data_IF_053475270369
#
_entry.id   IF_053475270369
#
_cell.length_a   1.000
_cell.length_b   1.000
_cell.length_c   1.000
_cell.angle_alpha   90.00
_cell.angle_beta   90.00
_cell.angle_gamma   90.00
#
_symmetry.space_group_name_H-M   'P 1'
#
loop_
_entity.id
_entity.type
_entity.pdbx_description
1 polymer ?
#
# COMPACT_ATOMS: atom_id res chain seq x y z
N UNK A 1 -1.62 -12.57 47.47
CA UNK A 1 -2.35 -11.87 46.39
C UNK A 1 -2.55 -12.93 45.15
N UNK A 2 -3.62 -12.76 44.85
CA UNK A 2 -4.39 -13.59 43.18
C UNK A 2 -3.92 -12.66 42.45
N UNK A 3 -2.74 -12.93 41.36
CA UNK A 3 -2.22 -12.52 40.55
C UNK A 3 -3.11 -13.02 39.61
N UNK A 4 -3.66 -12.05 38.94
CA UNK A 4 -4.80 -12.10 37.78
C UNK A 4 -4.25 -12.20 36.84
N UNK A 5 -4.31 -13.59 35.81
CA UNK A 5 -3.30 -13.28 35.07
C UNK A 5 -4.77 -12.73 33.56
N UNK A 6 -5.89 -12.44 34.10
CA UNK A 6 -7.14 -11.81 33.83
C UNK A 6 -6.48 -10.47 33.59
N UNK A 7 -5.85 -9.67 34.52
CA UNK A 7 -5.49 -8.35 34.36
C UNK A 7 -4.57 -7.84 33.55
N UNK A 8 -3.27 -8.98 33.23
CA UNK A 8 -2.55 -8.45 32.62
C UNK A 8 -2.80 -9.12 30.83
N UNK A 9 -3.75 -9.52 30.33
CA UNK A 9 -4.50 -9.67 29.56
C UNK A 9 -5.56 -8.77 29.25
N UNK A 10 -6.68 -7.91 30.16
CA UNK A 10 -7.09 -6.79 30.36
C UNK A 10 -6.06 -5.44 29.74
N UNK A 11 -4.66 -5.26 30.11
CA UNK A 11 -3.88 -4.40 29.70
C UNK A 11 -3.18 -4.08 28.00
N UNK A 12 -3.38 -5.94 27.50
CA UNK A 12 -2.98 -6.09 26.21
C UNK A 12 -3.85 -5.39 25.48
N UNK A 13 -5.21 -5.98 25.48
CA UNK A 13 -6.27 -5.46 24.60
C UNK A 13 -7.08 -4.03 24.75
N UNK A 14 -6.08 -3.10 25.77
CA UNK A 14 -6.47 -2.03 25.75
C UNK A 14 -5.73 -0.79 24.32
N UNK A 15 -6.85 -0.17 23.65
CA UNK A 15 -5.84 0.63 22.49
C UNK A 15 -5.18 1.65 23.04
N UNK A 16 -4.30 1.81 22.72
CA UNK A 16 -2.81 2.67 22.59
C UNK A 16 -3.74 4.24 21.98
N UNK A 17 -3.60 5.13 23.14
CA UNK A 17 -4.08 6.61 22.89
C UNK A 17 -2.83 7.43 23.40
N UNK A 18 -2.23 8.15 22.52
CA UNK A 18 -1.03 9.06 23.04
C UNK A 18 -1.74 10.53 22.65
N UNK A 19 -1.01 11.14 23.45
CA UNK A 19 -0.64 12.90 23.50
C UNK A 19 0.60 13.42 23.58
N UNK A 20 0.69 14.31 22.19
CA UNK A 20 2.29 14.89 21.80
C UNK A 20 1.88 16.49 22.47
N UNK A 21 2.52 16.72 23.45
CA UNK A 21 2.09 18.47 23.97
C UNK A 21 3.15 19.16 23.80
N UNK A 22 3.26 20.06 23.50
CA UNK A 22 4.78 21.06 23.24
C UNK A 22 4.20 22.92 22.61
N UNK A 23 5.29 23.61 23.14
CA UNK A 23 4.80 24.78 22.44
C UNK A 23 4.86 25.61 21.13
N UNK A 24 5.35 24.34 20.55
CA UNK A 24 5.26 24.36 18.98
C UNK A 24 5.10 23.16 18.40
N UNK A 25 4.98 23.41 17.13
CA UNK A 25 4.35 21.93 16.58
C UNK A 25 5.53 21.15 16.18
N UNK A 26 6.82 21.42 16.46
CA UNK A 26 7.90 20.96 16.60
C UNK A 26 7.78 19.09 16.87
N UNK A 27 7.46 19.17 18.23
CA UNK A 27 6.83 17.84 18.89
C UNK A 27 5.75 16.70 18.13
N UNK A 28 5.08 17.22 17.20
CA UNK A 28 4.14 16.54 16.64
C UNK A 28 4.90 15.56 15.32
N UNK A 29 5.65 16.75 14.78
CA UNK A 29 6.69 15.81 13.39
C UNK A 29 7.81 14.61 14.08
N UNK A 30 8.32 15.16 15.17
CA UNK A 30 9.36 14.40 15.98
C UNK A 30 8.87 13.43 16.61
N UNK A 31 7.77 13.31 17.04
CA UNK A 31 7.12 11.96 17.95
C UNK A 31 7.36 10.69 16.96
N UNK A 32 7.74 9.70 17.65
CA UNK A 32 8.17 8.14 17.46
C UNK A 32 7.48 7.31 18.03
N UNK A 33 5.98 7.71 18.79
CA UNK A 33 5.32 7.02 19.74
C UNK A 33 4.60 6.06 19.60
N UNK A 34 3.94 6.48 17.77
CA UNK A 34 3.00 5.54 17.31
C UNK A 34 3.71 4.37 17.11
N UNK A 35 5.32 4.17 16.77
CA UNK A 35 6.27 3.02 16.13
C UNK A 35 6.82 2.14 17.69
N UNK A 36 7.00 3.51 18.76
CA UNK A 36 7.56 2.81 19.91
C UNK A 36 6.75 2.09 20.85
N UNK A 37 5.34 2.18 20.24
CA UNK A 37 4.28 1.54 21.15
C UNK A 37 4.00 -0.12 20.87
N UNK A 38 4.27 -0.28 19.64
CA UNK A 38 3.66 -1.36 18.78
C UNK A 38 5.47 -2.12 18.26
N UNK A 39 4.63 -3.35 18.54
CA UNK A 39 5.76 -4.77 18.73
C UNK A 39 5.61 -5.23 16.91
N UNK A 40 6.94 -5.62 16.68
CA UNK A 40 7.25 -6.51 15.23
C UNK A 40 6.22 -8.05 15.17
N UNK A 41 4.88 -7.92 14.46
CA UNK A 41 4.49 -9.37 14.15
C UNK A 41 4.94 -10.36 13.72
N UNK A 42 6.14 -10.10 13.04
CA UNK A 42 6.89 -11.17 12.60
C UNK A 42 8.09 -10.82 11.96
N UNK A 43 9.17 -11.50 12.03
CA UNK A 43 10.31 -11.83 11.45
C UNK A 43 9.95 -12.26 10.04
N UNK A 44 10.41 -11.62 8.96
CA UNK A 44 10.47 -11.82 7.91
C UNK A 44 11.83 -12.19 7.66
N UNK A 45 11.93 -13.70 6.59
CA UNK A 45 13.03 -13.94 5.62
C UNK A 45 13.58 -13.36 4.66
N UNK A 46 12.55 -12.62 3.68
CA UNK A 46 12.61 -11.51 2.96
C UNK A 46 13.35 -10.36 3.20
N UNK A 47 13.98 -10.40 2.25
CA UNK A 47 14.99 -8.89 1.59
C UNK A 47 13.95 -7.74 1.60
N UNK A 48 13.32 -6.71 1.64
CA UNK A 48 12.12 -5.99 0.92
C UNK A 48 13.35 -4.99 0.87
N UNK A 49 13.18 -4.54 -0.21
CA UNK A 49 13.96 -2.77 -0.88
C UNK A 49 12.90 -2.25 -0.90
N UNK A 50 12.31 -1.32 -0.43
CA UNK A 50 11.97 -0.38 -0.41
C UNK A 50 12.85 0.79 -1.75
N UNK A 51 11.86 1.42 -2.30
CA UNK A 51 12.47 2.32 -3.69
C UNK A 51 12.07 3.11 -4.60
N UNK A 52 11.94 3.66 -5.71
CA UNK A 52 11.52 4.73 -6.78
C UNK A 52 10.74 3.59 -7.80
N UNK A 53 9.40 4.59 -8.21
CA UNK A 53 8.81 3.27 -9.43
C UNK A 53 8.19 4.80 -10.41
N UNK A 54 8.23 4.09 -11.43
CA UNK A 54 7.35 4.79 -12.07
C UNK A 54 5.74 4.42 -11.93
N UNK A 55 4.49 5.06 -12.45
CA UNK A 55 3.06 4.87 -12.27
C UNK A 55 2.45 5.99 -13.88
N UNK A 56 2.32 5.38 -14.90
CA UNK A 56 1.34 5.81 -15.32
C UNK A 56 0.43 6.41 -15.10
N UNK A 57 -0.90 5.74 -14.44
CA UNK A 57 -1.74 6.22 -14.53
C UNK A 57 -2.04 7.85 -13.44
N UNK A 58 -0.82 8.11 -12.81
CA UNK A 58 -1.21 9.33 -12.46
C UNK A 58 -1.29 10.62 -13.25
N UNK A 59 -0.59 10.62 -14.48
CA UNK A 59 -0.41 11.15 -15.56
C UNK A 59 -1.50 11.05 -16.69
N UNK A 60 -1.99 9.91 -17.09
CA UNK A 60 -2.14 9.34 -18.64
C UNK A 60 -3.44 8.56 -17.90
N UNK A 61 -3.98 8.58 -17.15
CA UNK A 61 -5.24 7.66 -16.24
C UNK A 61 -5.80 6.35 -16.54
N UNK A 62 -6.69 5.81 -16.51
CA UNK A 62 -6.89 4.70 -17.37
C UNK A 62 -6.40 4.15 -18.69
N UNK A 63 -6.35 5.06 -19.61
CA UNK A 63 -6.34 4.57 -20.62
C UNK A 63 -4.72 4.40 -21.22
N UNK A 64 -4.10 4.64 -19.96
CA UNK A 64 -2.46 4.43 -20.16
C UNK A 64 -2.12 2.34 -19.62
N UNK A 65 -3.32 2.17 -19.15
CA UNK A 65 -2.98 0.70 -18.69
C UNK A 65 -3.45 -0.17 -19.91
N UNK A 66 -2.46 -0.32 -20.75
CA UNK A 66 -2.46 -0.85 -21.84
C UNK A 66 -0.80 -1.38 -21.99
N UNK A 67 -0.52 -2.85 -22.57
CA UNK A 67 0.72 -3.16 -22.90
C UNK A 67 2.04 -2.65 -23.45
N UNK A 68 1.78 -1.32 -24.33
CA UNK A 68 2.71 -0.55 -25.16
C UNK A 68 3.10 0.89 -23.95
N UNK A 69 2.03 1.12 -23.76
CA UNK A 69 2.93 2.42 -22.68
C UNK A 69 3.05 2.08 -21.32
N UNK A 70 3.13 0.80 -20.70
CA UNK A 70 3.31 0.52 -19.26
C UNK A 70 5.18 0.32 -20.00
N UNK A 71 5.11 -0.77 -21.42
CA UNK A 71 6.57 -0.51 -21.75
C UNK A 71 7.32 0.74 -21.87
N UNK A 72 6.72 2.04 -22.20
CA UNK A 72 7.40 3.11 -22.28
C UNK A 72 7.74 3.64 -20.71
N UNK A 73 7.15 3.08 -19.82
CA UNK A 73 6.95 3.41 -18.26
C UNK A 73 7.97 2.76 -17.66
N UNK A 74 8.12 1.26 -17.93
CA UNK A 74 9.98 0.57 -17.84
C UNK A 74 10.70 1.30 -18.27
N UNK A 75 11.02 1.64 -19.64
CA UNK A 75 12.16 2.16 -20.76
C UNK A 75 12.33 3.66 -19.57
N UNK A 76 11.38 4.34 -19.15
CA UNK A 76 11.93 5.69 -18.23
C UNK A 76 12.22 4.96 -16.88
N UNK A 77 11.74 4.44 -16.49
CA UNK A 77 11.60 3.53 -15.18
C UNK A 77 13.45 3.38 -15.03
N UNK A 78 14.02 2.48 -15.95
CA UNK A 78 15.15 1.82 -16.40
C UNK A 78 16.24 3.44 -16.55
N UNK A 79 16.16 4.29 -17.87
CA UNK A 79 16.75 5.37 -17.96
C UNK A 79 16.85 6.53 -16.66
N UNK A 80 15.55 6.39 -16.00
CA UNK A 80 15.90 6.89 -14.04
C UNK A 80 16.93 6.40 -13.12
N UNK A 81 17.14 5.14 -13.50
CA UNK A 81 17.93 4.07 -12.51
C UNK A 81 16.59 3.93 -11.33
N UNK A 82 15.24 4.05 -11.79
CA UNK A 82 13.90 3.51 -10.61
C UNK A 82 13.82 2.05 -10.82
N UNK A 83 13.92 1.30 -9.43
CA UNK A 83 13.91 0.39 -9.40
C UNK A 83 12.24 -0.56 -9.58
N UNK A 84 11.16 0.05 -10.08
CA UNK A 84 10.20 -0.06 -9.71
C UNK A 84 9.16 0.51 -11.03
N UNK A 85 8.67 -0.59 -11.72
CA UNK A 85 7.01 0.06 -12.45
C UNK A 85 5.70 -0.42 -11.54
N UNK A 86 4.67 0.43 -11.31
CA UNK A 86 3.58 0.25 -11.06
C UNK A 86 2.55 0.01 -12.37
N UNK A 87 1.93 -0.98 -12.02
CA UNK A 87 0.78 -1.29 -13.28
C UNK A 87 -0.19 -1.30 -12.25
N UNK A 88 -1.53 -0.16 -12.63
CA UNK A 88 -2.85 0.48 -12.26
C UNK A 88 -3.70 -0.90 -12.76
N UNK A 89 -4.98 -0.38 -12.22
CA UNK A 89 -6.07 -1.21 -12.22
C UNK A 89 -6.47 -1.57 -13.62
N UNK A 90 -7.70 -2.34 -14.26
CA UNK A 90 -7.59 -2.71 -15.34
C UNK A 90 -6.59 -3.54 -16.04
N UNK A 91 -5.24 -4.01 -15.54
CA UNK A 91 -4.18 -4.57 -16.49
C UNK A 91 -4.77 -6.22 -17.05
N UNK A 92 -6.05 -6.66 -16.02
CA UNK A 92 -5.85 -7.97 -16.10
C UNK A 92 -6.99 -7.95 -17.04
N UNK A 93 -7.76 -7.23 -17.47
CA UNK A 93 -9.11 -6.92 -18.91
C UNK A 93 -7.96 -6.32 -19.74
N UNK A 94 -7.46 -5.20 -19.88
CA UNK A 94 -6.59 -4.79 -20.81
C UNK A 94 -5.25 -5.18 -21.78
N UNK A 95 -4.83 -6.28 -20.68
CA UNK A 95 -3.24 -6.44 -21.00
C UNK A 95 -3.32 -8.17 -20.93
N UNK A 96 -4.09 -8.67 -19.43
CA UNK A 96 -4.12 -9.84 -19.72
C UNK A 96 -3.12 -10.81 -18.98
N UNK A 97 -3.54 -12.03 -18.67
CA UNK A 97 -2.32 -12.90 -17.03
C UNK A 97 -1.21 -13.05 -18.49
N UNK A 98 -1.50 -13.53 -19.77
CA UNK A 98 -0.50 -14.31 -20.55
C UNK A 98 0.31 -13.13 -21.22
N UNK A 99 0.13 -12.31 -21.05
CA UNK A 99 0.65 -10.60 -21.77
C UNK A 99 1.62 -10.06 -20.66
N UNK A 100 1.06 -10.06 -19.23
CA UNK A 100 1.78 -9.58 -18.08
C UNK A 100 2.95 -10.49 -17.70
N UNK A 101 2.69 -11.74 -17.89
CA UNK A 101 3.85 -12.75 -18.01
C UNK A 101 4.83 -11.87 -18.93
N UNK A 102 4.74 -12.39 -19.67
CA UNK A 102 5.92 -11.10 -20.84
C UNK A 102 6.00 -9.55 -20.90
N UNK A 103 5.62 -9.12 -20.23
CA UNK A 103 6.11 -7.72 -19.71
C UNK A 103 6.52 -7.70 -18.37
N UNK A 104 6.46 -8.55 -17.04
CA UNK A 104 7.42 -8.85 -16.07
C UNK A 104 8.49 -9.55 -16.79
N UNK A 105 8.51 -10.41 -17.34
CA UNK A 105 10.04 -10.92 -18.29
C UNK A 105 10.71 -9.69 -18.88
N UNK A 106 10.12 -8.87 -19.72
CA UNK A 106 10.49 -7.32 -20.18
C UNK A 106 11.10 -6.06 -18.87
N UNK A 107 10.44 -6.09 -18.36
CA UNK A 107 10.61 -5.28 -17.05
C UNK A 107 11.78 -5.59 -16.47
N UNK A 108 11.73 -6.88 -15.70
CA UNK A 108 13.20 -7.64 -15.25
C UNK A 108 14.50 -7.27 -16.13
N UNK A 109 14.23 -7.95 -17.62
CA UNK A 109 15.04 -7.51 -18.35
C UNK A 109 16.11 -6.18 -18.61
N UNK A 110 15.40 -5.09 -18.45
CA UNK A 110 15.54 -3.72 -18.20
C UNK A 110 15.93 -3.16 -16.35
N UNK A 111 16.16 -4.29 -15.12
CA UNK A 111 16.88 -4.23 -14.73
C UNK A 111 15.50 -3.73 -13.41
N UNK A 112 14.06 -3.87 -13.83
CA UNK A 112 12.65 -2.88 -13.52
C UNK A 112 12.15 -3.96 -12.83
N UNK A 113 11.80 -3.91 -11.90
CA UNK A 113 10.73 -4.65 -10.89
C UNK A 113 9.34 -4.41 -11.07
N UNK A 114 8.54 -5.10 -10.61
CA UNK A 114 7.12 -4.80 -11.31
C UNK A 114 5.97 -4.76 -10.16
N UNK A 115 5.32 -3.60 -9.47
CA UNK A 115 3.85 -4.16 -8.75
C UNK A 115 3.04 -4.08 -9.90
N UNK A 116 1.94 -4.73 -8.87
CA UNK A 116 0.60 -4.86 -9.79
C UNK A 116 -0.46 -4.24 -8.66
N UNK A 117 -1.33 -3.57 -9.23
CA UNK A 117 -2.75 -3.36 -8.71
C UNK A 117 -3.76 -4.17 -8.34
N UNK A 118 -5.20 -4.41 -7.14
CA UNK A 118 -5.35 -4.76 -7.22
C UNK A 118 -6.81 -4.06 -6.15
N UNK A 119 -8.15 -4.34 -6.40
CA UNK A 119 -8.65 -3.99 -5.37
C UNK A 119 -8.88 -4.78 -4.35
N UNK A 120 -9.27 -4.32 -3.13
CA UNK A 120 -9.57 -4.72 -1.66
C UNK A 120 -10.90 -5.41 -2.02
N UNK A 121 -11.82 -4.89 -2.67
CA UNK A 121 -13.12 -5.33 -2.91
C UNK A 121 -13.37 -6.65 -3.29
N UNK A 122 -14.43 -6.93 -2.85
CA UNK A 122 -15.45 -8.27 -3.33
C UNK A 122 -16.84 -8.25 -3.87
N UNK A 123 -17.33 -9.37 -3.86
CA UNK A 123 -18.46 -9.32 -5.04
C UNK A 123 -19.75 -7.89 -4.21
N UNK A 124 -19.29 -7.63 -2.59
CA UNK A 124 -20.51 -6.63 -2.40
C UNK A 124 -20.28 -5.43 -2.56
N UNK A 125 -19.44 -5.31 -3.72
CA UNK A 125 -19.18 -4.09 -3.89
C UNK A 125 -18.92 -3.80 -5.29
N UNK A 126 -19.52 -2.60 -5.54
CA UNK A 126 -19.86 -2.40 -7.04
C UNK A 126 -19.04 -1.51 -7.93
N UNK A 127 -17.30 -1.47 -7.12
CA UNK A 127 -16.15 -0.75 -7.62
C UNK A 127 -16.37 -1.70 -9.21
N UNK A 128 -15.95 -0.77 -10.30
CA UNK A 128 -15.92 -1.56 -11.51
C UNK A 128 -14.21 -1.64 -11.55
N UNK A 129 -13.48 -0.90 -11.31
CA UNK A 129 -11.86 -1.46 -11.08
C UNK A 129 -11.68 -2.44 -11.10
N UNK A 130 -10.45 -3.41 -11.55
CA UNK A 130 -10.49 -4.76 -11.50
C UNK A 130 -8.56 -4.62 -11.60
N UNK A 131 -7.97 -6.10 -11.24
CA UNK A 131 -8.70 -7.18 -10.12
C UNK A 131 -9.47 -7.09 -9.23
N UNK A 132 -10.66 -7.67 -9.30
CA UNK A 132 -11.62 -7.69 -7.69
C UNK A 132 -11.48 -8.86 -7.33
N UNK A 133 -11.94 -9.47 -6.64
CA UNK A 133 -12.39 -10.63 -5.34
C UNK A 133 -11.13 -11.59 -5.44
N UNK A 134 -9.86 -10.79 -5.19
CA UNK A 134 -8.68 -11.38 -4.89
C UNK A 134 -8.18 -11.09 -3.94
N UNK A 135 -8.36 -10.06 -3.14
CA UNK A 135 -7.34 -9.97 -1.32
C UNK A 135 -8.62 -9.92 -0.64
N UNK A 136 -10.09 -9.95 -1.04
CA UNK A 136 -11.36 -9.96 0.02
C UNK A 136 -10.71 -11.32 1.24
N UNK A 137 -10.92 -12.27 0.07
CA UNK A 137 -11.10 -13.95 0.42
C UNK A 137 -9.38 -14.61 1.17
N UNK A 138 -9.04 -15.21 1.52
CA UNK A 138 -7.53 -15.92 1.80
C UNK A 138 -7.59 -17.21 1.30
N UNK A 139 -8.14 -17.57 0.12
CA UNK A 139 -8.06 -18.61 -0.34
C UNK A 139 -7.66 -17.98 -1.91
N UNK A 140 -8.48 -17.62 -2.38
CA UNK A 140 -8.01 -16.33 -3.79
C UNK A 140 -7.06 -15.58 -3.51
N UNK A 141 -6.83 -14.61 -2.29
CA UNK A 141 -5.70 -14.14 -2.50
C UNK A 141 -4.41 -15.00 -2.37
N UNK A 142 -4.13 -15.72 -1.49
CA UNK A 142 -3.20 -16.96 -1.41
C UNK A 142 -2.73 -17.61 -2.49
N UNK A 143 -3.48 -18.14 -3.61
CA UNK A 143 -3.77 -18.12 -4.79
C UNK A 143 -3.25 -17.24 -6.02
N UNK A 144 -3.40 -16.07 -5.68
CA UNK A 144 -3.11 -14.92 -6.64
C UNK A 144 -1.69 -14.49 -6.20
N UNK A 145 -1.12 -14.94 -4.60
CA UNK A 145 -0.18 -14.40 -4.19
C UNK A 145 1.26 -15.33 -5.30
N UNK A 146 0.46 -16.61 -4.77
CA UNK A 146 1.40 -17.74 -5.44
C UNK A 146 2.09 -17.41 -6.62
N UNK A 147 0.57 -17.08 -7.68
CA UNK A 147 0.98 -16.96 -9.01
C UNK A 147 2.15 -15.81 -9.36
N UNK A 148 1.62 -14.73 -8.30
CA UNK A 148 2.60 -13.15 -8.60
C UNK A 148 4.15 -13.42 -8.11
N UNK A 149 3.90 -14.27 -7.17
CA UNK A 149 5.72 -14.47 -6.22
C UNK A 149 6.35 -16.04 -7.87
N UNK A 150 5.52 -16.62 -8.58
CA UNK A 150 5.95 -17.79 -9.64
C UNK A 150 6.30 -16.92 -10.92
N UNK A 151 6.11 -15.40 -11.29
CA UNK A 151 6.42 -14.41 -11.86
C UNK A 151 7.53 -13.65 -11.27
N UNK A 152 7.82 -13.48 -10.10
CA UNK A 152 8.93 -12.57 -9.27
C UNK A 152 8.52 -11.80 -9.51
N UNK A 153 6.78 -11.36 -9.40
CA UNK A 153 6.38 -9.69 -9.13
C UNK A 153 7.07 -9.55 -7.37
N UNK A 154 7.37 -8.17 -7.29
CA UNK A 154 7.85 -7.77 -5.88
C UNK A 154 6.99 -6.73 -4.99
N UNK A 155 5.57 -6.91 -5.52
CA UNK A 155 4.91 -6.03 -4.70
C UNK A 155 3.35 -5.70 -5.36
N UNK A 156 2.40 -5.56 -4.04
CA UNK A 156 1.10 -5.21 -4.59
C UNK A 156 0.84 -3.86 -4.39
N UNK A 157 -0.24 -2.85 -5.27
CA UNK A 157 -1.31 -1.92 -4.44
C UNK A 157 -2.24 -2.31 -4.57
N UNK A 158 -3.15 -2.26 -2.95
CA UNK A 158 -4.16 -2.68 -2.87
C UNK A 158 -5.46 -1.50 -2.75
N UNK A 159 -5.99 -1.18 -3.41
CA UNK A 159 -6.99 -0.17 -3.19
C UNK A 159 -8.13 -0.34 -2.92
N UNK A 160 -9.03 1.05 -2.15
CA UNK A 160 -10.45 1.22 -2.54
C UNK A 160 -10.90 0.10 -0.87
N UNK A 161 -10.56 0.52 0.26
CA UNK A 161 -10.55 -0.08 1.35
C UNK A 161 -12.16 1.07 1.82
N UNK A 162 -13.06 -0.16 2.12
CA UNK A 162 -14.52 1.05 3.08
C UNK A 162 -14.17 1.10 4.21
N UNK A 163 -13.65 2.39 4.59
CA UNK A 163 -13.19 2.71 5.87
C UNK A 163 -12.64 2.14 6.74
N UNK A 164 -12.85 2.35 8.29
CA UNK A 164 -11.95 2.18 9.26
C UNK A 164 -12.66 0.50 10.45
N UNK A 165 -13.62 0.00 9.48
CA UNK A 165 -14.54 -0.84 10.85
C UNK A 165 -13.42 -2.03 10.89
N UNK A 166 -13.90 -2.92 11.91
CA UNK A 166 -13.06 -3.89 12.45
C UNK A 166 -12.37 -4.77 11.19
N UNK A 167 -13.24 -5.01 10.38
CA UNK A 167 -13.22 -6.16 9.30
C UNK A 167 -12.52 -5.67 8.18
N UNK A 168 -12.36 -4.52 8.32
CA UNK A 168 -11.37 -3.87 7.05
C UNK A 168 -10.16 -3.28 8.10
N UNK A 169 -10.09 -3.48 9.07
CA UNK A 169 -8.48 -3.60 9.40
C UNK A 169 -7.53 -4.84 9.75
N UNK A 170 -8.93 -5.91 10.01
CA UNK A 170 -8.45 -7.11 9.92
C UNK A 170 -7.88 -7.59 8.03
N UNK A 171 -8.51 -6.93 7.28
CA UNK A 171 -8.31 -6.97 5.85
C UNK A 171 -7.04 -6.65 6.00
N UNK A 172 -6.34 -5.77 6.06
CA UNK A 172 -5.30 -5.22 5.97
C UNK A 172 -3.96 -6.17 6.61
N UNK A 173 -4.15 -6.10 8.08
CA UNK A 173 -3.24 -7.27 8.63
C UNK A 173 -3.12 -8.42 8.27
N UNK A 174 -4.27 -9.24 7.20
CA UNK A 174 -4.31 -10.30 6.52
C UNK A 174 -3.63 -10.12 5.36
N UNK A 175 -3.76 -9.16 4.34
CA UNK A 175 -3.01 -9.21 3.01
C UNK A 175 -1.95 -9.16 3.57
N UNK A 176 -1.12 -8.02 4.55
CA UNK A 176 0.16 -7.96 4.84
C UNK A 176 0.96 -9.66 4.96
N UNK A 177 0.32 -10.30 5.94
CA UNK A 177 0.97 -11.27 6.53
C UNK A 177 0.44 -12.35 5.48
N UNK A 178 -0.15 -12.71 4.27
CA UNK A 178 0.10 -13.18 3.68
C UNK A 178 0.80 -13.19 2.05
N UNK A 179 0.86 -11.36 2.01
CA UNK A 179 2.01 -11.43 1.46
C UNK A 179 3.57 -11.56 1.50
N UNK A 180 3.16 -11.53 2.76
CA UNK A 180 5.32 -11.53 3.33
C UNK A 180 5.52 -12.73 3.46
N UNK A 181 4.25 -14.12 3.08
CA UNK A 181 4.49 -15.78 3.07
C UNK A 181 5.20 -15.51 1.71
N UNK A 182 4.78 -14.89 0.76
CA UNK A 182 5.01 -15.07 -0.90
C UNK A 182 5.89 -14.16 -1.26
N UNK A 183 6.55 -13.11 -0.23
CA UNK A 183 7.61 -11.99 -0.40
C UNK A 183 7.14 -11.45 -1.67
N UNK A 184 5.93 -10.11 -0.60
CA UNK A 184 5.40 -9.45 -1.64
C UNK A 184 5.80 -7.58 -0.31
N UNK A 185 5.48 -6.99 -1.27
CA UNK A 185 5.54 -5.70 -0.57
C UNK A 185 4.56 -5.59 -0.72
N UNK A 186 3.70 -4.19 0.31
CA UNK A 186 2.32 -3.97 0.23
C UNK A 186 2.13 -2.69 0.35
N UNK A 187 1.62 -1.79 -0.77
CA UNK A 187 1.41 -0.62 -0.46
C UNK A 187 -0.24 -0.80 -0.58
N UNK A 188 -1.02 0.29 0.51
CA UNK A 188 -2.49 0.71 0.32
C UNK A 188 -2.61 1.84 -0.37
N UNK A 189 -4.14 1.87 -0.79
CA UNK A 189 -4.36 2.85 -1.53
C UNK A 189 -6.03 2.99 -1.00
N UNK A 190 -6.42 4.53 -1.45
CA UNK A 190 -7.90 4.15 -1.05
C UNK A 190 -8.37 4.09 0.80
N UNK A 191 -6.70 4.41 1.76
CA UNK A 191 -7.16 3.52 3.07
C UNK A 191 -7.03 3.95 4.24
N UNK A 192 -7.16 3.82 5.59
CA UNK A 192 -7.12 4.26 6.74
C UNK A 192 -5.88 4.50 6.76
N UNK A 193 -5.75 5.69 7.88
CA UNK A 193 -4.16 6.49 8.70
C UNK A 193 -3.65 4.42 9.18
N UNK A 194 -2.78 4.34 8.91
CA UNK A 194 -1.40 3.32 9.29
C UNK A 194 -1.16 4.15 10.08
N UNK A 195 -0.97 2.90 11.63
CA UNK A 195 -0.70 3.41 12.86
C UNK A 195 0.33 2.21 13.68
N UNK A 196 1.62 2.70 13.10
CA UNK A 196 2.97 1.69 13.25
C UNK A 196 3.25 0.44 12.59
N UNK A 197 2.39 0.42 11.83
CA UNK A 197 2.51 -0.69 10.14
C UNK A 197 3.51 -0.72 9.64
N UNK A 198 4.26 0.10 9.92
CA UNK A 198 6.08 0.42 9.68
C UNK A 198 6.42 -0.64 10.09
N UNK A 199 6.47 -0.45 11.66
CA UNK A 199 7.42 -1.40 12.43
C UNK A 199 6.63 -3.29 12.69
N UNK A 200 5.64 -3.09 12.68
CA UNK A 200 4.80 -4.37 12.55
C UNK A 200 4.79 -4.88 11.64
N UNK A 201 5.29 -4.83 10.43
CA UNK A 201 5.15 -5.17 8.99
C UNK A 201 6.42 -5.13 8.12
N UNK A 202 6.89 -6.41 7.94
CA UNK A 202 8.44 -5.81 7.45
C UNK A 202 8.08 -5.22 6.07
N UNK A 203 6.79 -6.48 5.57
CA UNK A 203 6.60 -5.65 3.97
C UNK A 203 5.75 -4.71 3.76
N UNK A 204 5.24 -3.67 4.70
CA UNK A 204 4.77 -2.64 4.62
C UNK A 204 5.58 -1.30 3.97
N UNK A 205 5.46 -0.86 2.77
CA UNK A 205 6.12 -0.27 2.10
C UNK A 205 5.10 1.52 2.05
N UNK A 206 3.79 1.56 2.08
CA UNK A 206 3.42 3.26 2.27
C UNK A 206 1.63 2.82 2.42
N UNK A 207 1.02 3.60 2.32
CA UNK A 207 -0.60 3.67 2.34
C UNK A 207 -0.67 5.49 1.84
N UNK A 208 -1.49 5.66 0.60
CA UNK A 208 -2.13 6.69 0.48
C UNK A 208 -3.24 6.53 1.45
N UNK A 209 -3.10 7.13 2.98
CA UNK A 209 -3.89 8.09 3.69
C UNK A 209 -4.33 9.32 3.90
N UNK A 210 -3.80 10.07 2.48
CA UNK A 210 -4.06 12.08 2.54
C UNK A 210 -4.21 12.48 1.47
N UNK A 211 -4.96 13.09 0.83
CA UNK A 211 -4.87 14.04 -0.25
C UNK A 211 -4.02 14.51 -1.07
N UNK A 212 -3.21 13.82 -1.94
CA UNK A 212 -2.23 13.58 -2.82
C UNK A 212 -2.41 14.04 -3.89
N UNK A 213 -1.03 14.35 -4.62
CA UNK A 213 -1.46 15.27 -6.17
C UNK A 213 -2.44 14.37 -6.95
N UNK A 214 -2.39 13.08 -6.71
CA UNK A 214 -3.03 12.82 -7.62
C UNK A 214 -5.02 13.42 -7.87
N UNK A 215 -5.35 13.91 -6.78
CA UNK A 215 -6.24 14.80 -6.71
C UNK A 215 -6.54 16.05 -7.34
N UNK A 216 -5.38 16.54 -7.62
CA UNK A 216 -5.22 17.76 -8.64
C UNK A 216 -6.14 17.30 -10.14
N UNK A 217 -6.34 16.29 -10.60
CA UNK A 217 -6.88 15.70 -11.77
C UNK A 217 -8.58 15.66 -11.61
N UNK A 218 -8.78 15.25 -10.31
CA UNK A 218 -10.18 15.36 -10.31
C UNK A 218 -11.42 16.59 -10.28
N UNK A 219 -10.99 17.92 -9.65
CA UNK A 219 -11.28 19.08 -9.73
C UNK A 219 -10.47 20.50 -9.19
N UNK A 220 -11.18 21.33 -9.90
CA UNK A 220 -9.76 22.85 -9.52
C UNK A 220 -10.23 23.15 -8.34
N UNK A 221 -10.90 22.47 -7.80
CA UNK A 221 -10.84 22.50 -6.03
C UNK A 221 -9.54 21.88 -5.53
N UNK A 222 -9.46 21.04 -5.89
CA UNK A 222 -8.26 20.36 -5.13
C UNK A 222 -7.21 21.18 -5.94
N UNK A 223 -6.74 21.41 -6.82
CA UNK A 223 -5.74 22.45 -7.10
C UNK A 223 -5.48 23.72 -6.79
N UNK A 224 -6.81 24.10 -6.38
CA UNK A 224 -6.51 25.41 -5.52
C UNK A 224 -6.39 25.26 -3.85
N UNK A 225 -6.40 24.30 -3.72
CA UNK A 225 -6.24 23.64 -1.88
C UNK A 225 -5.19 23.21 -1.59
N UNK A 226 -4.02 22.55 -2.70
CA UNK A 226 -3.12 21.73 -2.59
C UNK A 226 -2.46 22.31 -1.72
N UNK A 227 -1.71 23.30 -2.08
CA UNK A 227 -0.45 23.60 -1.34
C UNK A 227 -0.22 24.43 0.01
N UNK A 228 -1.72 24.16 0.32
CA UNK A 228 -2.40 24.61 1.82
C UNK A 228 -2.13 23.44 2.57
N UNK A 229 -3.12 22.10 1.81
CA UNK A 229 -3.42 20.97 2.71
C UNK A 229 -1.66 19.98 2.71
N UNK A 230 -1.16 20.29 1.78
CA UNK A 230 0.48 19.92 1.72
C UNK A 230 1.05 20.44 2.75
N UNK A 231 0.97 21.45 3.87
CA UNK A 231 1.30 22.02 4.55
C UNK A 231 0.82 21.37 5.97
N UNK A 232 -0.31 20.73 5.85
CA UNK A 232 -0.92 20.24 6.67
C UNK A 232 -0.47 18.98 7.35
N UNK A 233 -0.37 18.01 5.92
CA UNK A 233 0.02 16.55 6.15
C UNK A 233 1.10 16.50 7.05
N UNK A 234 2.28 16.86 7.22
CA UNK A 234 3.02 16.52 8.75
C UNK A 234 2.78 16.20 9.83
N UNK A 235 1.87 17.34 10.19
CA UNK A 235 1.06 17.31 11.65
C UNK A 235 0.06 16.41 11.80
N UNK A 236 -0.80 16.16 10.96
CA UNK A 236 -2.27 15.67 10.80
C UNK A 236 -2.09 14.37 10.80
N UNK A 237 -1.37 13.90 9.26
CA UNK A 237 -1.14 12.59 8.57
C UNK A 237 -0.07 11.89 8.96
N UNK A 238 0.86 12.35 8.48
CA UNK A 238 1.99 11.64 8.70
C UNK A 238 2.71 11.93 9.86
N UNK A 239 1.78 12.25 10.93
CA UNK A 239 2.54 12.12 12.24
C UNK A 239 1.99 10.97 13.05
N UNK A 240 1.94 10.19 12.25
CA UNK A 240 1.21 8.50 12.53
C UNK A 240 1.00 7.54 11.88
N UNK A 241 2.43 7.90 10.63
CA UNK A 241 2.54 7.09 9.65
C UNK A 241 3.36 7.47 8.58
N UNK A 242 4.24 6.59 7.76
CA UNK A 242 4.19 6.91 6.67
C UNK A 242 3.96 6.99 5.50
N UNK A 243 3.75 7.87 4.74
CA UNK A 243 2.50 8.07 3.90
C UNK A 243 3.02 8.24 2.11
#
# INVERSE_FOLDING_TARGET
PIKSSAASDVYKRQPWRTVTVGETLKPIVETTVPWDVVEPRYTTTHDYKPGRGTWSWILWQDGSINYDDQVRYVDLAAAMGYEYVLIDNWWDNNIGRDRMEQFIKYARSKGVEVFLWYSSSGYWNDIEQSPVNRMDNSIARKQEMRWLQSLGVKGIKVDFFGGDKQETLRLYEEILSDADDHGLMVIFHGCTLPRGWERMYPNYVGSEAVLASENLVFSQHFCDNEAFNATLHPFIRNAVGCM
#
